data_IF_957186849905
#
_entry.id   IF_957186849905
#
_cell.length_a   1.000
_cell.length_b   1.000
_cell.length_c   1.000
_cell.angle_alpha   90.00
_cell.angle_beta   90.00
_cell.angle_gamma   90.00
#
_symmetry.space_group_name_H-M   'P 1'
#
loop_
_entity.id
_entity.type
_entity.pdbx_description
1 polymer ?
#
# COMPACT_ATOMS: atom_id res chain seq x y z
N UNK A 1 -1.32 16.66 4.92
CA UNK A 1 -1.12 16.57 3.44
C UNK A 1 -1.78 15.82 2.41
N UNK A 2 -1.92 16.05 0.99
CA UNK A 2 -2.54 15.00 0.12
C UNK A 2 -1.34 13.50 0.10
N UNK A 3 -2.53 12.52 0.11
CA UNK A 3 -1.92 10.81 -0.06
C UNK A 3 -1.30 10.84 -1.34
N UNK A 4 -0.35 10.05 -1.58
CA UNK A 4 0.38 9.86 -2.77
C UNK A 4 0.66 8.28 -2.07
N UNK A 5 0.42 7.46 -3.07
CA UNK A 5 0.99 5.96 -3.13
C UNK A 5 1.70 5.50 -4.27
N UNK A 6 2.97 4.86 -3.81
CA UNK A 6 3.92 4.72 -4.91
C UNK A 6 3.74 3.23 -4.97
N UNK A 7 4.12 3.03 -6.64
CA UNK A 7 4.27 1.64 -6.54
C UNK A 7 3.07 0.51 -6.97
N UNK A 8 1.43 1.43 -6.45
CA UNK A 8 0.16 0.64 -6.40
C UNK A 8 0.10 -0.20 -7.90
N UNK A 9 0.54 0.57 -8.94
CA UNK A 9 0.26 0.10 -10.01
C UNK A 9 1.35 -1.19 -10.55
N UNK A 10 2.41 -1.31 -9.90
CA UNK A 10 3.34 -2.15 -10.01
C UNK A 10 2.81 -3.70 -8.99
N UNK A 11 2.23 -3.30 -7.76
CA UNK A 11 1.38 -4.59 -6.67
C UNK A 11 0.02 -4.77 -7.21
N UNK A 12 -0.40 -4.63 -7.78
CA UNK A 12 -1.54 -4.74 -8.97
C UNK A 12 -1.51 -5.45 -10.05
N UNK A 13 -0.01 -5.79 -10.72
CA UNK A 13 0.23 -6.95 -11.34
C UNK A 13 0.20 -7.96 -10.88
N UNK A 14 0.79 -8.34 -9.18
CA UNK A 14 0.67 -9.83 -9.02
C UNK A 14 -0.66 -10.53 -8.61
N UNK A 15 -0.41 -11.31 -9.32
CA UNK A 15 -1.77 -12.71 -9.28
C UNK A 15 -2.78 -12.83 -7.85
N UNK A 16 -3.28 -12.25 -8.08
CA UNK A 16 -4.44 -12.67 -6.54
C UNK A 16 -3.72 -11.49 -5.56
N UNK A 17 -3.67 -10.10 -5.90
CA UNK A 17 -3.89 -8.47 -5.00
C UNK A 17 -4.39 -7.91 -5.61
N UNK A 18 -5.42 -8.11 -4.48
CA UNK A 18 -6.14 -6.95 -4.90
C UNK A 18 -6.40 -5.90 -4.02
N UNK A 19 -5.73 -4.27 -3.85
CA UNK A 19 -5.85 -3.26 -3.33
C UNK A 19 -6.89 -2.67 -2.89
N UNK A 20 -7.14 -2.17 -1.26
CA UNK A 20 -8.36 -1.65 -1.45
C UNK A 20 -8.30 -0.22 -0.99
N UNK A 21 -8.42 0.79 -1.32
CA UNK A 21 -7.96 2.38 -0.76
C UNK A 21 -9.27 3.41 -0.29
N UNK A 22 -9.49 3.93 1.03
CA UNK A 22 -10.46 4.50 1.15
C UNK A 22 -10.48 5.80 0.45
N UNK A 23 -10.23 6.36 -0.40
CA UNK A 23 -10.08 7.24 -1.16
C UNK A 23 -9.68 8.47 -0.09
N UNK A 24 -8.74 8.64 0.93
CA UNK A 24 -9.10 9.95 1.76
C UNK A 24 -7.95 10.67 1.40
N UNK A 25 -8.24 11.77 1.27
CA UNK A 25 -7.46 12.93 0.85
C UNK A 25 -6.38 13.32 1.71
N UNK A 26 -6.39 12.93 3.04
CA UNK A 26 -5.53 13.63 3.66
C UNK A 26 -4.87 12.18 4.69
N UNK A 27 -3.44 12.65 4.62
CA UNK A 27 -2.67 11.56 5.20
C UNK A 27 -2.49 12.02 6.31
N UNK A 28 -2.60 11.28 7.59
CA UNK A 28 -1.87 11.21 8.94
C UNK A 28 -0.88 10.33 9.61
N UNK A 29 0.05 10.88 10.30
CA UNK A 29 0.67 9.63 10.83
C UNK A 29 -0.16 8.54 11.96
N UNK A 30 -0.04 7.21 11.39
CA UNK A 30 -0.43 5.66 11.96
C UNK A 30 -2.34 6.05 11.48
N UNK A 31 -2.35 6.44 10.75
CA UNK A 31 -3.64 6.36 10.16
C UNK A 31 -3.80 5.29 9.09
N UNK A 32 -4.96 3.87 9.45
CA UNK A 32 -5.40 3.38 7.98
C UNK A 32 -5.95 4.11 6.86
N UNK A 33 -4.81 3.66 5.88
CA UNK A 33 -5.02 4.36 4.32
C UNK A 33 -5.66 3.69 3.45
N UNK A 34 -5.75 2.26 3.96
CA UNK A 34 -6.32 1.18 3.00
C UNK A 34 -5.92 -0.12 3.91
N UNK A 35 -6.32 -1.86 2.84
CA UNK A 35 -5.64 -2.48 3.23
C UNK A 35 -5.47 -3.24 1.69
N UNK A 36 -4.97 -4.44 1.08
CA UNK A 36 -4.59 -4.91 0.40
C UNK A 36 -4.70 -6.72 0.82
N UNK A 37 -5.68 -7.15 0.16
CA UNK A 37 -6.01 -8.85 0.39
C UNK A 37 -5.08 -9.44 -1.06
N UNK A 38 -4.71 -10.65 -0.55
CA UNK A 38 -3.90 -11.89 -1.07
C UNK A 38 -4.85 -12.65 -1.29
N UNK A 39 -5.18 -13.14 -2.42
CA UNK A 39 -5.92 -14.53 -2.29
C UNK A 39 -4.88 -15.91 -3.55
N UNK A 40 -4.42 -16.35 -2.74
CA UNK A 40 -3.58 -17.77 -3.56
C UNK A 40 -3.98 -19.30 -2.79
N UNK A 41 -3.58 -20.38 -3.51
CA UNK A 41 -4.70 -21.52 -3.21
C UNK A 41 -2.89 -21.95 -1.89
N UNK A 42 -2.23 -21.25 -2.23
CA UNK A 42 -1.03 -21.73 -1.44
C UNK A 42 -0.78 -20.71 -0.72
N UNK A 43 -1.00 -21.12 0.78
CA UNK A 43 -0.70 -20.06 2.21
C UNK A 43 1.25 -19.49 1.97
N UNK A 44 1.94 -20.09 1.85
CA UNK A 44 3.97 -19.63 2.01
C UNK A 44 3.69 -18.94 0.44
N UNK A 45 2.95 -18.86 -0.64
CA UNK A 45 2.86 -18.14 -1.78
C UNK A 45 2.20 -16.90 -1.46
N UNK A 46 0.91 -17.14 -0.51
CA UNK A 46 0.61 -15.87 -0.33
C UNK A 46 1.10 -14.73 0.83
N UNK A 47 2.36 -15.47 1.71
CA UNK A 47 2.63 -15.16 2.71
C UNK A 47 3.89 -14.26 1.90
N UNK A 48 4.55 -15.32 0.75
CA UNK A 48 6.07 -14.32 0.00
C UNK A 48 5.69 -12.74 -0.72
N UNK A 49 4.43 -13.43 -1.63
CA UNK A 49 3.53 -11.95 -2.39
C UNK A 49 3.01 -10.79 -1.35
N UNK A 50 2.92 -11.38 -0.12
CA UNK A 50 2.31 -10.11 1.09
C UNK A 50 3.34 -9.48 1.55
N UNK A 51 4.96 -10.03 1.56
CA UNK A 51 6.21 -9.56 1.76
C UNK A 51 6.82 -8.72 0.81
N UNK A 52 6.46 -9.20 -0.50
CA UNK A 52 7.07 -8.26 -1.82
C UNK A 52 5.93 -7.22 -1.49
N UNK A 53 4.50 -7.12 -1.47
CA UNK A 53 3.66 -6.07 -1.31
C UNK A 53 4.23 -4.94 -0.49
N UNK A 54 3.97 -5.63 0.73
CA UNK A 54 4.37 -4.53 2.11
C UNK A 54 5.89 -3.72 2.05
N UNK A 55 7.06 -4.58 1.10
CA UNK A 55 8.01 -3.90 0.74
C UNK A 55 7.85 -2.67 -0.33
N UNK A 56 7.26 -3.20 -1.46
CA UNK A 56 6.72 -1.95 -2.54
C UNK A 56 6.41 -1.03 -2.56
N UNK A 57 5.08 -1.06 -1.74
CA UNK A 57 3.80 0.18 -1.52
C UNK A 57 4.48 1.00 -0.40
N UNK A 58 4.57 2.00 -0.61
CA UNK A 58 5.01 3.40 0.29
C UNK A 58 3.74 4.62 0.03
N UNK A 59 3.45 5.11 1.14
CA UNK A 59 2.23 5.61 1.22
C UNK A 59 3.00 6.84 2.28
N UNK A 60 3.03 8.09 0.95
CA UNK A 60 3.91 9.05 1.59
C UNK A 60 2.47 10.40 1.73
N UNK A 61 3.17 11.27 2.57
CA UNK A 61 2.35 12.55 2.63
C UNK A 61 2.80 13.81 1.78
N UNK A 62 2.19 14.51 0.85
CA UNK A 62 2.81 15.81 0.15
C UNK A 62 2.97 16.86 0.92
N UNK A 63 2.93 17.09 2.65
CA UNK A 63 3.81 18.03 3.08
C UNK A 63 5.09 17.67 3.35
N UNK A 64 6.21 17.91 2.83
CA UNK A 64 7.53 18.33 3.62
C UNK A 64 7.20 18.54 4.83
N UNK A 65 7.63 17.87 5.67
CA UNK A 65 8.02 18.68 7.20
C UNK A 65 8.90 19.39 6.74
N UNK A 66 8.86 20.51 6.68
CA UNK A 66 10.15 21.82 6.47
C UNK A 66 10.87 21.90 8.67
N UNK A 67 11.74 21.06 8.70
CA UNK A 67 11.71 20.65 9.54
C UNK A 67 13.02 22.22 9.83
N UNK A 68 12.97 23.00 10.66
CA UNK A 68 13.76 24.32 10.34
C UNK A 68 14.91 23.61 11.78
#
# INVERSE_FOLDING_TARGET
GNVIYENIAEIMKFKGVTPHIYGKKVTRPFRKMGHVTIVNEDLAEARRTAEKVKKTIRVIGSEKINTH
#
